data_IF_445694642320
#
_entry.id   IF_445694642320
#
_cell.length_a   1.000
_cell.length_b   1.000
_cell.length_c   1.000
_cell.angle_alpha   90.00
_cell.angle_beta   90.00
_cell.angle_gamma   90.00
#
_symmetry.space_group_name_H-M   'P 1'
#
loop_
_entity.id
_entity.type
_entity.pdbx_description
1 polymer ?
#
# COMPACT_ATOMS: atom_id res chain seq x y z
N UNK A 1 17.51 -25.19 11.30
CA UNK A 1 16.75 -25.12 9.98
C UNK A 1 15.88 -24.00 10.17
N UNK A 2 14.77 -23.99 10.82
CA UNK A 2 13.16 -23.27 11.25
C UNK A 2 13.76 -21.91 11.59
N UNK A 3 14.67 -21.64 12.42
CA UNK A 3 15.36 -20.35 12.96
C UNK A 3 15.76 -19.53 11.55
N UNK A 4 16.97 -20.32 11.38
CA UNK A 4 17.83 -19.69 9.78
C UNK A 4 16.34 -18.48 9.00
N UNK A 5 15.28 -19.83 8.42
CA UNK A 5 14.60 -19.29 7.07
C UNK A 5 13.31 -18.23 7.82
N UNK A 6 12.64 -18.38 9.41
CA UNK A 6 12.33 -17.34 9.62
C UNK A 6 13.14 -15.85 10.12
N UNK A 7 13.80 -15.66 10.25
CA UNK A 7 14.92 -15.02 10.40
C UNK A 7 15.12 -14.41 9.21
N UNK A 8 15.15 -14.94 8.04
CA UNK A 8 15.46 -14.69 6.43
C UNK A 8 13.78 -13.43 6.25
N UNK A 9 12.90 -14.66 6.35
CA UNK A 9 11.83 -14.23 5.79
C UNK A 9 11.27 -12.91 6.56
N UNK A 10 11.79 -12.44 7.65
CA UNK A 10 11.13 -11.63 8.73
C UNK A 10 12.37 -10.22 7.67
N UNK A 11 13.76 -10.37 7.51
CA UNK A 11 14.24 -9.57 6.75
C UNK A 11 13.69 -9.02 5.57
N UNK A 12 13.56 -10.43 4.98
CA UNK A 12 12.32 -9.97 3.53
C UNK A 12 11.36 -9.03 3.69
N UNK A 13 10.83 -9.57 4.60
CA UNK A 13 9.50 -8.80 5.21
C UNK A 13 9.68 -7.30 5.00
N UNK A 14 10.70 -6.83 6.02
CA UNK A 14 10.97 -5.51 6.44
C UNK A 14 11.69 -4.72 5.36
N UNK A 15 12.02 -5.42 4.16
CA UNK A 15 12.87 -4.64 3.11
C UNK A 15 11.26 -4.53 2.71
N UNK A 16 10.84 -5.47 2.20
CA UNK A 16 9.32 -5.76 1.56
C UNK A 16 8.32 -4.30 1.93
N UNK A 17 8.07 -3.94 3.04
CA UNK A 17 7.62 -2.84 3.32
C UNK A 17 7.83 -1.54 3.40
N UNK A 18 10.03 -1.51 3.60
CA UNK A 18 10.01 -0.37 2.83
C UNK A 18 9.97 0.30 1.82
N UNK A 19 10.15 -1.07 0.85
CA UNK A 19 9.94 -0.88 -0.61
C UNK A 19 8.55 -0.68 -1.35
N UNK A 20 7.46 -1.00 -0.48
CA UNK A 20 6.00 -0.80 -0.62
C UNK A 20 5.71 0.89 -0.43
N UNK A 21 6.27 1.42 0.84
CA UNK A 21 6.42 2.96 1.37
C UNK A 21 7.07 3.96 0.08
N UNK A 22 7.99 3.43 -0.20
CA UNK A 22 9.27 4.26 -1.39
C UNK A 22 8.16 4.09 -2.64
N UNK A 23 7.81 3.05 -2.46
CA UNK A 23 7.06 3.31 -4.20
C UNK A 23 5.48 4.13 -4.14
N UNK A 24 5.07 4.11 -2.72
CA UNK A 24 4.29 5.12 -2.69
C UNK A 24 4.38 6.62 -2.58
N UNK A 25 5.34 6.99 -2.30
CA UNK A 25 5.70 8.13 -2.05
C UNK A 25 6.25 8.35 -3.64
N UNK A 26 7.30 7.60 -4.38
CA UNK A 26 7.13 7.66 -6.15
C UNK A 26 6.06 7.78 -6.84
N UNK A 27 5.14 7.01 -6.38
CA UNK A 27 3.53 7.40 -6.80
C UNK A 27 2.88 9.26 -6.80
N UNK A 28 3.19 9.17 -5.75
CA UNK A 28 2.55 10.63 -4.93
C UNK A 28 3.44 12.01 -5.68
N UNK A 29 5.02 11.49 -5.89
CA UNK A 29 5.58 12.16 -6.15
C UNK A 29 5.46 12.63 -8.08
N UNK A 30 5.72 11.35 -8.27
CA UNK A 30 5.36 11.69 -10.46
C UNK A 30 3.52 12.19 -10.63
N UNK A 31 2.96 12.14 -9.55
CA UNK A 31 1.69 12.91 -9.35
C UNK A 31 1.61 13.85 -9.73
N UNK A 32 2.28 14.28 -8.55
CA UNK A 32 2.24 15.90 -8.23
C UNK A 32 3.23 16.59 -9.16
N UNK A 33 3.73 16.23 -9.37
CA UNK A 33 4.95 16.25 -10.90
C UNK A 33 4.24 16.62 -12.10
N UNK A 34 3.61 15.89 -12.50
CA UNK A 34 2.53 16.10 -14.02
C UNK A 34 1.82 16.74 -13.85
N UNK A 35 0.98 16.59 -12.76
CA UNK A 35 -0.37 18.02 -12.47
C UNK A 35 0.59 19.19 -12.38
N UNK A 36 1.68 19.76 -11.52
CA UNK A 36 2.21 20.87 -11.67
C UNK A 36 2.75 20.75 -13.18
N UNK A 37 3.38 20.19 -13.86
CA UNK A 37 3.87 20.52 -15.36
C UNK A 37 2.80 20.41 -16.90
N UNK A 38 1.57 20.17 -16.36
CA UNK A 38 0.30 20.25 -17.07
C UNK A 38 -0.72 21.27 -16.78
N UNK A 39 -0.41 21.92 -15.85
CA UNK A 39 -1.37 23.07 -14.87
C UNK A 39 -2.82 22.29 -14.49
N UNK A 40 -2.65 21.66 -14.41
CA UNK A 40 -4.15 20.63 -14.18
C UNK A 40 -5.12 21.15 -12.43
N UNK A 41 -6.44 21.48 -13.08
CA UNK A 41 -7.30 21.87 -11.93
C UNK A 41 -8.39 20.67 -11.80
N UNK A 42 -8.65 20.64 -10.66
CA UNK A 42 -9.55 19.87 -10.34
C UNK A 42 -10.82 19.33 -11.01
N UNK A 43 -11.05 20.45 -11.92
CA UNK A 43 -12.01 20.90 -12.88
C UNK A 43 -11.62 19.65 -14.37
N UNK A 44 -9.98 19.58 -14.05
CA UNK A 44 -10.14 18.69 -15.00
C UNK A 44 -9.86 16.67 -14.78
N UNK A 45 -11.00 16.31 -14.81
CA UNK A 45 -11.03 14.68 -14.42
C UNK A 45 -10.11 14.26 -15.09
N UNK A 46 -10.00 14.24 -16.24
CA UNK A 46 -9.75 13.28 -17.39
C UNK A 46 -7.74 13.72 -17.05
N UNK A 47 -7.30 14.73 -16.70
CA UNK A 47 -5.98 15.06 -17.06
C UNK A 47 -5.59 14.31 -15.44
N UNK A 48 -6.33 14.47 -14.60
CA UNK A 48 -6.00 14.22 -13.21
C UNK A 48 -5.82 12.48 -13.55
N UNK A 49 -7.19 11.77 -13.79
CA UNK A 49 -6.98 10.29 -14.02
C UNK A 49 -6.02 9.89 -14.95
N UNK A 50 -5.34 10.88 -15.50
CA UNK A 50 -4.29 9.85 -16.40
C UNK A 50 -2.94 9.92 -15.61
N UNK A 51 -2.96 11.52 -15.01
CA UNK A 51 -1.50 11.32 -14.40
C UNK A 51 -1.47 10.85 -13.26
N UNK A 52 -2.31 10.28 -12.49
CA UNK A 52 -2.70 9.58 -11.23
C UNK A 52 -2.32 8.02 -12.11
N UNK A 53 -2.75 7.45 -13.10
CA UNK A 53 -2.70 6.27 -13.97
C UNK A 53 -1.19 6.23 -13.83
N UNK A 54 -0.22 7.52 -14.34
CA UNK A 54 0.99 7.06 -14.75
C UNK A 54 2.14 7.63 -14.00
N UNK A 55 1.73 8.39 -12.61
CA UNK A 55 2.41 7.79 -10.94
C UNK A 55 1.79 6.40 -10.97
N UNK A 56 1.04 6.03 -10.87
CA UNK A 56 0.80 4.42 -10.67
C UNK A 56 1.57 3.40 -11.29
N UNK A 57 2.05 4.09 -12.59
CA UNK A 57 2.55 2.96 -13.49
C UNK A 57 4.59 3.10 -13.34
N UNK A 58 4.58 4.13 -13.05
CA UNK A 58 5.96 4.37 -12.76
C UNK A 58 6.16 3.93 -11.52
N UNK A 59 5.18 4.06 -10.29
CA UNK A 59 5.76 3.36 -8.94
C UNK A 59 5.59 1.60 -8.77
N UNK A 60 4.92 1.38 -10.01
CA UNK A 60 4.72 0.18 -9.90
C UNK A 60 5.99 -0.74 -10.27
N UNK A 61 6.28 -0.17 -11.30
CA UNK A 61 7.30 -0.74 -12.36
C UNK A 61 8.90 -0.59 -11.44
N UNK A 62 8.78 0.61 -10.87
CA UNK A 62 9.91 0.35 -9.65
C UNK A 62 10.17 -0.71 -8.39
N UNK A 63 8.31 -0.04 -8.02
CA UNK A 63 7.90 -1.18 -6.79
C UNK A 63 9.26 -2.90 -7.27
N UNK A 64 8.56 -3.61 -8.46
CA UNK A 64 8.89 -4.66 -8.96
C UNK A 64 10.36 -5.03 -8.79
N UNK A 65 11.02 -3.88 -9.69
CA UNK A 65 12.69 -4.17 -9.81
C UNK A 65 13.55 -4.27 -8.80
N UNK A 66 12.88 -2.97 -7.87
CA UNK A 66 13.26 -2.89 -6.52
C UNK A 66 12.99 -4.20 -5.52
N UNK A 67 11.86 -4.49 -5.38
CA UNK A 67 11.57 -5.73 -4.87
C UNK A 67 12.55 -7.39 -5.12
N UNK A 68 12.31 -7.20 -6.73
CA UNK A 68 13.45 -8.40 -7.40
C UNK A 68 14.71 -8.33 -6.21
N UNK A 69 15.54 -6.90 -6.73
CA UNK A 69 16.61 -7.06 -6.78
C UNK A 69 17.40 -7.11 -5.10
N UNK A 70 16.42 -5.97 -4.45
CA UNK A 70 16.90 -5.73 -2.96
C UNK A 70 16.20 -6.58 -1.94
N UNK A 71 14.94 -6.62 -2.32
CA UNK A 71 13.69 -7.52 -1.16
C UNK A 71 14.44 -9.18 -1.14
N UNK A 72 14.22 -9.57 -2.55
CA UNK A 72 14.24 -11.34 -2.18
C UNK A 72 15.69 -11.53 -3.27
N UNK A 73 16.18 -11.03 -4.02
CA UNK A 73 17.52 -11.12 -4.52
C UNK A 73 17.71 -11.56 -5.29
N UNK A 74 16.92 -11.78 -6.75
CA UNK A 74 16.44 -12.74 -7.23
C UNK A 74 16.31 -12.11 -8.59
N UNK A 75 16.74 -12.88 -10.03
CA UNK A 75 16.87 -12.12 -11.44
C UNK A 75 15.31 -11.96 -11.94
N UNK A 76 14.94 -10.91 -12.83
CA UNK A 76 13.90 -10.74 -13.28
C UNK A 76 13.44 -11.69 -14.56
N UNK A 77 12.16 -12.24 -14.52
CA UNK A 77 11.34 -12.99 -15.66
C UNK A 77 10.20 -12.67 -16.40
N UNK A 78 9.56 -12.50 -17.24
CA UNK A 78 7.89 -12.59 -17.62
C UNK A 78 7.17 -13.30 -16.80
N UNK A 79 7.59 -14.43 -16.44
CA UNK A 79 6.73 -14.91 -15.16
C UNK A 79 6.94 -14.55 -13.93
N UNK A 80 7.73 -14.03 -13.54
CA UNK A 80 7.35 -13.61 -12.10
C UNK A 80 7.27 -11.89 -12.21
N UNK A 81 7.23 -11.34 -13.32
CA UNK A 81 6.31 -10.29 -13.78
C UNK A 81 5.16 -9.94 -13.96
N UNK A 82 4.19 -11.22 -14.41
CA UNK A 82 3.33 -11.20 -14.23
C UNK A 82 2.45 -11.89 -12.92
N UNK A 83 3.34 -12.62 -11.90
CA UNK A 83 2.84 -13.25 -10.82
C UNK A 83 2.79 -11.57 -9.88
N UNK A 84 3.90 -10.97 -10.09
CA UNK A 84 3.84 -9.65 -9.36
C UNK A 84 2.83 -8.92 -9.21
N UNK A 85 2.61 -8.58 -10.85
CA UNK A 85 1.21 -8.20 -11.33
C UNK A 85 -0.46 -8.96 -10.87
N UNK A 86 -0.51 -10.10 -10.52
CA UNK A 86 -1.48 -10.66 -10.27
C UNK A 86 -1.42 -10.71 -8.88
N UNK A 87 -0.40 -11.04 -8.29
CA UNK A 87 0.02 -10.38 -6.89
C UNK A 87 -1.00 -9.00 -6.43
N UNK A 88 -0.63 -8.05 -6.83
CA UNK A 88 -1.42 -6.72 -6.77
C UNK A 88 -2.34 -6.53 -7.44
N UNK A 89 -2.90 -7.22 -8.43
CA UNK A 89 -4.66 -7.20 -8.42
C UNK A 89 -5.33 -8.00 -7.39
N UNK A 90 -4.84 -9.19 -6.75
CA UNK A 90 -5.51 -10.09 -5.94
C UNK A 90 -5.75 -8.84 -4.56
N UNK A 91 -4.45 -8.80 -4.11
CA UNK A 91 -4.10 -7.29 -3.37
C UNK A 91 -5.37 -6.34 -3.13
N UNK A 92 -5.54 -5.14 -4.46
CA UNK A 92 -6.65 -4.33 -4.95
C UNK A 92 -8.11 -4.64 -4.32
N UNK A 93 -8.36 -6.25 -5.19
CA UNK A 93 -9.41 -7.12 -4.79
C UNK A 93 -9.54 -7.07 -3.05
N UNK A 94 -8.79 -8.13 -2.24
CA UNK A 94 -8.55 -8.05 -0.71
C UNK A 94 -9.24 -6.23 -0.13
N UNK A 95 -7.98 -5.30 -0.71
CA UNK A 95 -8.59 -4.14 -0.07
C UNK A 95 -9.67 -3.78 0.14
N UNK A 96 -10.67 -3.94 -1.38
CA UNK A 96 -12.18 -3.53 -1.80
C UNK A 96 -12.65 -4.06 -0.66
N UNK A 97 -12.81 -5.43 -0.51
CA UNK A 97 -13.77 -6.15 0.50
C UNK A 97 -13.46 -6.01 1.52
N UNK A 98 -12.34 -6.64 2.11
CA UNK A 98 -12.32 -6.42 3.46
C UNK A 98 -12.14 -4.65 3.57
N UNK A 99 -12.02 -3.69 3.28
CA UNK A 99 -12.54 -2.00 3.43
C UNK A 99 -14.01 -2.40 3.73
N UNK A 100 -15.05 -3.04 2.71
CA UNK A 100 -16.14 -3.06 2.93
C UNK A 100 -16.45 -3.61 3.94
N UNK A 101 -15.99 -5.00 3.90
CA UNK A 101 -16.43 -5.47 5.12
C UNK A 101 -16.29 -5.11 6.48
N UNK A 102 -15.19 -4.44 7.01
CA UNK A 102 -15.00 -3.57 8.13
C UNK A 102 -15.83 -2.38 8.18
N UNK A 103 -15.76 -1.50 7.19
CA UNK A 103 -17.45 -0.49 6.84
C UNK A 103 -18.55 -1.37 7.17
N UNK A 104 -18.96 -2.05 7.18
CA UNK A 104 -20.23 -2.98 7.39
C UNK A 104 -20.38 -2.73 8.98
N UNK A 105 -19.13 -3.45 9.35
CA UNK A 105 -19.43 -4.25 11.03
C UNK A 105 -18.73 -2.91 11.68
N UNK A 106 -18.59 -1.66 11.54
CA UNK A 106 -18.23 -0.42 12.33
C UNK A 106 -16.96 -0.49 12.57
N UNK A 107 -15.77 -0.71 11.95
CA UNK A 107 -14.75 -0.96 12.59
C UNK A 107 -14.03 0.13 12.19
N UNK A 108 -14.22 1.29 11.83
CA UNK A 108 -14.15 2.75 12.04
C UNK A 108 -14.37 3.10 12.92
N UNK A 109 -15.49 3.35 13.48
CA UNK A 109 -16.51 4.10 14.72
C UNK A 109 -15.35 3.33 15.91
N UNK A 110 -15.29 1.93 16.13
CA UNK A 110 -15.14 1.12 17.10
C UNK A 110 -13.59 2.42 16.86
N UNK A 111 -12.63 2.13 15.95
CA UNK A 111 -11.34 2.96 16.20
C UNK A 111 -10.92 4.09 16.61
N UNK A 112 -12.45 4.63 16.09
CA UNK A 112 -12.25 5.93 16.56
C UNK A 112 -12.33 5.97 18.07
N UNK A 113 -13.61 5.26 18.39
CA UNK A 113 -14.38 5.50 20.02
C UNK A 113 -12.85 5.78 20.77
N UNK A 114 -12.14 4.27 20.33
CA UNK A 114 -11.28 3.72 21.43
C UNK A 114 -9.65 4.81 21.11
N UNK A 115 -9.05 5.09 20.34
CA UNK A 115 -8.31 6.94 20.17
C UNK A 115 -9.03 7.22 20.67
N UNK A 116 -10.22 8.43 20.77
CA UNK A 116 -10.47 9.36 21.66
C UNK A 116 -10.67 9.18 23.31
N UNK A 117 -10.88 7.37 23.51
CA UNK A 117 -10.86 7.26 24.80
C UNK A 117 -9.67 7.27 26.02
N UNK A 118 -8.30 6.52 24.76
CA UNK A 118 -7.08 5.94 25.40
C UNK A 118 -6.06 7.64 25.11
N UNK A 119 -6.70 8.17 24.02
CA UNK A 119 -5.24 8.89 23.73
C UNK A 119 -6.05 10.67 22.90
N UNK A 120 -7.02 11.65 23.78
CA UNK A 120 -7.80 12.49 23.11
C UNK A 120 -6.85 13.22 23.00
N UNK A 121 -5.56 13.78 23.44
CA UNK A 121 -4.52 14.43 22.93
C UNK A 121 -3.97 14.25 21.34
N UNK A 122 -4.36 13.25 21.55
CA UNK A 122 -3.73 13.04 19.78
C UNK A 122 -4.40 13.30 19.14
N UNK A 123 -5.84 13.24 19.16
CA UNK A 123 -7.08 13.54 18.57
C UNK A 123 -7.03 15.43 18.51
N UNK A 124 -6.33 16.03 19.16
CA UNK A 124 -6.60 17.66 19.34
C UNK A 124 -5.28 17.86 17.95
N UNK A 125 -4.19 16.88 18.26
CA UNK A 125 -3.05 17.18 17.48
C UNK A 125 -2.86 16.90 15.96
N UNK A 126 -3.86 15.70 15.71
CA UNK A 126 -4.09 14.86 14.70
C UNK A 126 -5.73 14.52 14.42
N UNK A 127 -6.59 15.98 14.20
CA UNK A 127 -7.98 15.61 13.92
C UNK A 127 -8.24 14.70 13.24
N UNK A 128 -7.70 14.07 12.19
CA UNK A 128 -8.34 13.02 11.19
C UNK A 128 -8.41 11.28 12.41
N UNK A 129 -7.81 11.24 13.06
CA UNK A 129 -7.58 10.25 14.12
C UNK A 129 -8.77 9.73 14.88
N UNK A 130 -9.90 11.48 14.89
CA UNK A 130 -11.03 11.24 15.20
C UNK A 130 -12.05 11.03 14.88
N UNK A 131 -12.14 10.75 13.15
CA UNK A 131 -12.33 10.19 12.49
C UNK A 131 -12.86 8.71 11.34
N UNK A 132 -14.17 8.10 12.23
CA UNK A 132 -13.98 6.35 11.65
C UNK A 132 -13.52 6.39 10.02
N UNK A 133 -14.06 6.97 9.25
CA UNK A 133 -13.18 7.05 7.63
C UNK A 133 -11.76 7.16 7.48
N UNK A 134 -10.94 7.88 8.84
CA UNK A 134 -9.68 7.98 7.95
C UNK A 134 -9.32 6.84 8.83
N UNK A 135 -9.57 6.01 9.95
CA UNK A 135 -8.98 4.79 10.45
C UNK A 135 -9.78 3.25 10.17
N UNK A 136 -10.84 3.13 9.06
CA UNK A 136 -11.10 2.33 8.53
C UNK A 136 -9.96 1.64 7.91
N UNK A 137 -9.13 2.08 6.76
CA UNK A 137 -8.01 1.16 6.07
C UNK A 137 -7.18 0.43 7.25
N UNK A 138 -6.76 1.16 8.37
CA UNK A 138 -5.51 0.22 9.59
C UNK A 138 -5.85 -0.94 9.16
N UNK A 139 -7.09 -1.74 10.08
CA UNK A 139 -7.19 -2.90 9.87
C UNK A 139 -7.12 -3.66 8.30
N UNK A 140 -7.25 -3.35 7.39
CA UNK A 140 -6.66 -3.76 6.37
C UNK A 140 -5.74 -3.69 5.96
N UNK A 141 -4.68 -2.74 6.10
CA UNK A 141 -3.37 -2.73 6.20
C UNK A 141 -2.73 -4.02 6.82
N UNK A 142 -3.27 -4.33 8.12
CA UNK A 142 -2.70 -5.33 9.42
C UNK A 142 -3.01 -6.34 8.57
N UNK A 143 -4.03 -6.92 7.82
CA UNK A 143 -4.33 -8.25 7.26
C UNK A 143 -3.42 -8.11 5.31
N UNK A 144 -3.93 -7.10 4.94
CA UNK A 144 -3.23 -7.14 3.01
C UNK A 144 -1.71 -6.99 2.90
N UNK A 145 -1.11 -6.26 4.13
CA UNK A 145 0.42 -6.73 3.60
C UNK A 145 1.40 -7.52 3.90
N UNK A 146 0.69 -8.50 4.98
CA UNK A 146 1.61 -9.34 5.39
C UNK A 146 0.74 -10.41 3.64
N UNK A 147 -0.32 -10.66 4.04
CA UNK A 147 -0.43 -11.62 2.75
C UNK A 147 -0.12 -11.26 1.01
N UNK A 148 -0.23 -9.92 1.27
CA UNK A 148 0.92 -9.32 -0.27
C UNK A 148 2.42 -10.07 -0.24
N UNK A 149 3.03 -9.91 0.72
CA UNK A 149 4.52 -10.43 0.85
C UNK A 149 4.27 -11.96 1.00
N UNK A 150 3.37 -12.68 1.21
CA UNK A 150 3.34 -14.00 1.03
C UNK A 150 3.17 -14.05 -0.69
N UNK A 151 2.21 -13.55 -0.94
CA UNK A 151 1.98 -13.68 -2.55
C UNK A 151 2.98 -13.29 -3.42
N UNK A 152 3.64 -12.01 -3.16
CA UNK A 152 4.70 -11.76 -3.78
C UNK A 152 5.79 -12.80 -3.70
N UNK A 153 6.41 -13.02 -2.65
CA UNK A 153 7.17 -14.13 -2.23
C UNK A 153 7.62 -15.38 -2.87
N UNK A 154 5.89 -16.03 -2.96
CA UNK A 154 5.41 -16.77 -4.15
C UNK A 154 5.98 -17.04 -5.20
N UNK A 155 5.55 -15.81 -5.60
CA UNK A 155 6.09 -15.91 -7.23
C UNK A 155 7.44 -15.70 -7.91
N UNK A 156 8.29 -14.76 -6.73
CA UNK A 156 9.18 -14.35 -6.69
C UNK A 156 10.64 -14.94 -6.78
#
# INVERSE_FOLDING_TARGET
MAKAALKQAGGEFARFFVVGVGATLLHLAVYWLLNWCFDLSEQNALGITLTYAAGYAVSFVANYIVTLRWTFKTEGSVSKGLGFAFSHLVNAGMHLGLLNLFRSVGAGDALSMLIIWLMPWLVELVPMLGRPESLLPLPVYVIVVPLNFLMVRFFL
#
